data_IF_847348162439
#
_entry.id   IF_847348162439
#
_cell.length_a   1.000
_cell.length_b   1.000
_cell.length_c   1.000
_cell.angle_alpha   90.00
_cell.angle_beta   90.00
_cell.angle_gamma   90.00
#
_symmetry.space_group_name_H-M   'P 1'
#
loop_
_entity.id
_entity.type
_entity.pdbx_description
1 polymer ?
#
# COMPACT_ATOMS: atom_id res chain seq x y z
N UNK A 1 46.14 -13.42 30.67
CA UNK A 1 45.34 -13.86 30.15
C UNK A 1 44.31 -13.26 30.27
N UNK A 2 43.68 -12.48 31.27
CA UNK A 2 42.89 -11.67 32.04
C UNK A 2 42.91 -10.13 31.21
N UNK A 3 44.49 -9.70 30.83
CA UNK A 3 44.13 -8.33 30.48
C UNK A 3 43.93 -8.56 28.91
N UNK A 4 44.38 -9.39 28.30
CA UNK A 4 43.39 -9.68 26.52
C UNK A 4 42.38 -9.87 26.94
N UNK A 5 41.69 -10.63 27.57
CA UNK A 5 40.37 -10.46 27.82
C UNK A 5 39.33 -8.96 27.90
N UNK A 6 40.04 -8.21 28.71
CA UNK A 6 39.42 -7.28 28.91
C UNK A 6 39.69 -5.95 27.48
N UNK A 7 41.06 -6.24 27.14
CA UNK A 7 41.14 -5.73 25.95
C UNK A 7 40.31 -6.13 24.90
N UNK A 8 39.96 -7.37 24.50
CA UNK A 8 38.95 -7.63 23.86
C UNK A 8 37.22 -7.17 23.92
N UNK A 9 36.71 -7.22 25.14
CA UNK A 9 35.66 -6.40 26.21
C UNK A 9 35.37 -5.07 25.05
N UNK A 10 36.94 -4.55 25.75
CA UNK A 10 36.64 -2.56 25.10
C UNK A 10 36.80 -2.89 23.79
N UNK A 11 37.45 -3.62 23.17
CA UNK A 11 37.23 -3.42 21.55
C UNK A 11 35.72 -4.09 21.12
N UNK A 12 35.12 -4.72 21.59
CA UNK A 12 33.98 -4.96 21.04
C UNK A 12 32.91 -4.04 21.49
N UNK A 13 33.10 -3.04 22.93
CA UNK A 13 32.21 -1.57 23.31
C UNK A 13 32.44 -0.66 22.13
N UNK A 14 33.81 -0.62 22.19
CA UNK A 14 34.32 0.43 20.85
C UNK A 14 33.65 0.45 19.38
N UNK A 15 33.65 -1.07 19.30
CA UNK A 15 32.34 -1.87 18.11
C UNK A 15 31.42 -1.03 18.89
N UNK A 16 30.64 -1.72 19.37
CA UNK A 16 29.18 -1.77 19.61
C UNK A 16 28.70 -0.42 19.38
N UNK A 17 29.59 1.30 20.42
CA UNK A 17 29.13 1.98 20.29
C UNK A 17 29.36 2.88 18.99
N UNK A 18 30.12 2.00 17.81
CA UNK A 18 30.06 2.89 16.40
C UNK A 18 29.08 2.15 15.92
N UNK A 19 28.18 0.93 16.04
CA UNK A 19 27.42 0.77 15.23
C UNK A 19 25.83 1.75 15.56
N UNK A 20 25.20 2.00 14.32
CA UNK A 20 24.18 3.20 14.15
C UNK A 20 23.12 2.01 15.13
N UNK A 21 22.17 3.07 16.10
CA UNK A 21 21.11 2.28 16.75
C UNK A 21 20.33 1.93 15.84
N UNK A 22 19.67 1.28 16.08
CA UNK A 22 18.32 0.44 15.30
C UNK A 22 17.44 1.24 14.76
N UNK A 23 16.64 1.10 13.80
CA UNK A 23 15.22 1.97 13.78
C UNK A 23 14.71 1.63 14.77
N UNK A 24 13.76 3.09 14.86
CA UNK A 24 12.55 3.40 16.04
C UNK A 24 12.04 2.17 15.40
N UNK A 25 11.22 1.15 16.78
CA UNK A 25 10.12 -0.03 16.95
C UNK A 25 9.05 0.74 16.17
N UNK A 26 8.25 0.03 15.76
CA UNK A 26 6.56 0.75 15.08
C UNK A 26 5.50 1.29 16.45
N UNK A 27 6.11 0.26 17.53
CA UNK A 27 4.99 0.53 18.66
C UNK A 27 5.58 2.05 19.30
N UNK A 28 7.17 2.56 19.17
CA UNK A 28 7.29 3.63 19.50
C UNK A 28 6.46 4.96 20.00
N UNK A 29 5.82 4.63 18.63
CA UNK A 29 4.50 5.64 18.21
C UNK A 29 3.24 5.47 18.23
N UNK A 30 3.07 4.02 18.50
CA UNK A 30 1.75 3.86 18.55
C UNK A 30 1.21 3.80 20.35
N UNK A 31 2.34 3.47 20.82
CA UNK A 31 2.17 3.32 22.37
C UNK A 31 2.60 4.36 23.55
N UNK A 32 2.14 4.49 24.31
CA UNK A 32 2.64 5.28 25.71
C UNK A 32 3.54 4.29 26.24
N UNK A 33 4.25 5.36 27.20
CA UNK A 33 5.04 5.12 28.11
C UNK A 33 5.17 3.88 28.69
N UNK A 34 3.54 3.69 29.59
CA UNK A 34 3.59 2.59 30.28
C UNK A 34 3.17 1.26 29.62
N UNK A 35 2.32 1.80 28.57
CA UNK A 35 1.93 0.45 27.71
C UNK A 35 3.53 -0.10 26.98
N UNK A 36 4.27 0.56 26.44
CA UNK A 36 5.70 0.18 26.34
C UNK A 36 6.33 -0.53 26.83
N UNK A 37 6.64 -0.16 28.19
CA UNK A 37 7.25 -0.83 29.49
C UNK A 37 6.68 -2.59 29.77
N UNK A 38 5.52 -2.04 29.63
CA UNK A 38 4.58 -3.59 29.91
C UNK A 38 4.43 -4.37 28.80
N UNK A 39 4.55 -3.83 27.54
CA UNK A 39 5.38 -4.92 26.25
C UNK A 39 6.68 -5.12 26.57
N UNK A 40 7.64 -4.42 26.93
CA UNK A 40 9.01 -5.20 26.96
C UNK A 40 8.61 -6.23 28.31
N UNK A 41 8.25 -5.30 29.24
CA UNK A 41 8.42 -6.87 30.24
C UNK A 41 7.51 -8.27 29.88
N UNK A 42 6.51 -8.08 29.11
CA UNK A 42 5.90 -9.37 28.61
C UNK A 42 6.60 -10.16 27.55
N UNK A 43 7.51 -9.54 26.91
CA UNK A 43 8.15 -9.67 26.07
C UNK A 43 9.62 -10.74 26.99
N UNK A 44 10.03 -9.64 27.49
CA UNK A 44 11.12 -10.36 28.35
C UNK A 44 11.12 -11.70 29.66
N UNK A 45 9.83 -11.73 30.04
CA UNK A 45 9.53 -12.63 30.73
C UNK A 45 9.43 -14.01 29.72
N UNK A 46 8.88 -13.87 28.74
CA UNK A 46 8.82 -15.09 27.61
C UNK A 46 10.17 -15.84 27.27
N UNK A 47 11.09 -14.82 26.73
CA UNK A 47 12.32 -15.00 26.90
C UNK A 47 13.27 -15.65 28.24
N UNK A 48 13.02 -15.14 29.19
CA UNK A 48 13.11 -15.84 30.66
C UNK A 48 12.47 -17.30 30.75
N UNK A 49 11.37 -17.31 30.52
CA UNK A 49 11.20 -18.78 30.32
C UNK A 49 11.59 -19.77 29.83
N UNK A 50 12.39 -19.56 28.50
CA UNK A 50 12.91 -20.29 27.56
C UNK A 50 14.56 -20.60 28.10
N UNK A 51 14.67 -19.75 29.22
CA UNK A 51 16.14 -20.14 30.21
C UNK A 51 16.81 -18.80 30.15
N UNK A 52 17.77 -18.51 31.00
CA UNK A 52 18.56 -17.42 31.56
C UNK A 52 18.92 -16.53 30.24
N UNK A 53 19.11 -15.21 30.01
CA UNK A 53 19.28 -14.20 29.22
C UNK A 53 20.83 -14.41 29.06
N UNK A 54 21.00 -14.68 27.54
CA UNK A 54 22.68 -15.13 27.27
C UNK A 54 23.39 -13.37 26.85
N UNK A 55 24.49 -13.74 26.70
CA UNK A 55 25.07 -12.38 26.51
C UNK A 55 24.78 -11.87 25.29
N UNK A 56 24.33 -12.16 24.20
CA UNK A 56 24.15 -11.63 22.90
C UNK A 56 22.72 -11.43 22.63
N UNK A 57 21.79 -12.05 23.92
CA UNK A 57 20.30 -11.37 23.96
C UNK A 57 20.62 -9.93 25.02
N UNK A 58 21.41 -10.11 26.07
CA UNK A 58 21.74 -8.66 26.46
C UNK A 58 22.28 -7.54 25.44
N UNK A 59 23.30 -8.21 24.91
CA UNK A 59 23.59 -6.99 23.67
C UNK A 59 22.14 -7.19 22.63
N UNK A 60 21.21 -7.85 22.36
CA UNK A 60 20.05 -7.22 21.97
C UNK A 60 19.40 -6.30 22.29
N UNK A 61 19.49 -6.14 23.43
CA UNK A 61 18.28 -5.97 24.41
C UNK A 61 19.14 -3.94 24.18
N UNK A 62 20.30 -4.39 24.48
CA UNK A 62 21.14 -2.91 24.35
C UNK A 62 20.77 -2.07 23.04
N UNK A 63 20.00 -2.60 21.92
CA UNK A 63 19.91 -1.51 20.97
C UNK A 63 17.94 -1.64 20.61
N UNK A 64 17.61 -2.86 21.09
CA UNK A 64 16.22 -3.09 21.08
C UNK A 64 15.21 -2.25 21.93
N UNK A 65 15.75 -1.99 23.21
CA UNK A 65 15.02 -1.45 24.62
C UNK A 65 14.96 -0.10 23.99
N UNK A 66 15.99 1.00 23.30
CA UNK A 66 16.08 2.59 22.87
C UNK A 66 15.38 2.52 21.80
N UNK A 67 14.88 1.33 20.91
CA UNK A 67 14.87 1.47 19.78
C UNK A 67 12.55 1.43 20.38
N UNK A 68 12.80 1.09 21.29
CA UNK A 68 10.78 1.28 21.99
C UNK A 68 10.76 2.10 22.47
N UNK A 69 11.84 2.83 23.20
CA UNK A 69 11.72 3.47 24.19
C UNK A 69 12.96 4.14 24.89
N UNK A 70 13.32 5.29 24.76
CA UNK A 70 14.54 5.67 25.34
C UNK A 70 14.74 5.83 26.79
N UNK A 71 13.58 5.66 27.64
CA UNK A 71 13.56 5.55 29.24
C UNK A 71 13.65 3.89 29.85
N UNK A 72 13.21 3.55 28.72
CA UNK A 72 13.53 1.11 29.27
C UNK A 72 15.04 1.24 29.28
N UNK A 73 15.39 0.91 30.59
CA UNK A 73 16.39 -0.44 31.01
C UNK A 73 16.33 -1.17 31.50
N UNK A 74 17.04 -2.40 30.39
CA UNK A 74 17.09 -3.96 31.20
C UNK A 74 17.23 -4.56 32.16
N UNK A 75 17.69 -3.98 33.36
CA UNK A 75 17.86 -4.47 34.81
C UNK A 75 16.43 -4.26 35.27
N UNK A 76 15.66 -2.86 35.07
CA UNK A 76 14.15 -2.79 35.53
C UNK A 76 13.16 -3.66 34.82
N UNK A 77 13.37 -3.73 33.76
CA UNK A 77 12.68 -4.88 32.65
C UNK A 77 12.86 -6.40 33.38
N UNK A 78 14.13 -7.00 33.34
CA UNK A 78 13.95 -8.16 33.73
C UNK A 78 13.97 -8.18 35.34
N UNK A 79 14.02 -7.43 36.02
CA UNK A 79 13.50 -7.60 37.33
C UNK A 79 11.83 -7.57 37.48
N UNK A 80 11.18 -6.75 36.43
CA UNK A 80 9.40 -6.54 36.42
C UNK A 80 9.24 -7.99 36.06
N UNK A 81 10.22 -8.54 34.97
CA UNK A 81 9.50 -9.60 34.29
C UNK A 81 9.51 -10.87 34.90
N UNK A 82 10.28 -11.06 36.34
CA UNK A 82 10.88 -12.03 36.86
C UNK A 82 9.28 -11.94 38.38
N UNK A 83 8.91 -11.57 38.03
CA UNK A 83 7.54 -10.42 39.01
C UNK A 83 6.09 -10.78 38.46
N UNK A 84 6.08 -11.31 37.20
CA UNK A 84 5.12 -11.56 36.81
C UNK A 84 4.12 -12.46 37.34
N UNK A 85 2.75 -11.98 37.60
CA UNK A 85 1.91 -13.05 38.05
C UNK A 85 0.38 -12.85 37.53
N UNK A 86 -0.39 -13.93 37.38
CA UNK A 86 -1.78 -13.96 37.21
C UNK A 86 -2.47 -12.38 36.12
N UNK A 87 -2.18 -11.82 37.38
CA UNK A 87 -3.16 -10.64 36.96
C UNK A 87 -2.14 -9.47 36.22
N UNK A 88 -0.99 -9.59 35.84
CA UNK A 88 -0.24 -8.74 35.07
C UNK A 88 -0.37 -9.37 33.58
N UNK A 89 -0.30 -10.76 33.98
CA UNK A 89 -0.21 -11.44 32.67
C UNK A 89 -1.22 -11.46 31.98
N UNK A 90 -2.74 -11.04 32.55
CA UNK A 90 -4.11 -10.94 31.85
C UNK A 90 -4.09 -9.82 31.46
N UNK A 91 -3.34 -8.17 32.10
CA UNK A 91 -3.33 -6.99 31.44
C UNK A 91 -2.27 -6.88 30.26
N UNK A 92 -1.40 -7.52 30.41
CA UNK A 92 -0.60 -7.59 29.02
C UNK A 92 -1.17 -8.13 27.82
N UNK A 93 -1.93 -9.18 28.29
CA UNK A 93 -2.38 -9.85 27.14
C UNK A 93 -3.66 -9.39 26.63
N UNK A 94 -4.16 -8.72 27.30
CA UNK A 94 -5.12 -7.42 27.01
C UNK A 94 -4.92 -6.44 26.14
N UNK A 95 -3.57 -5.75 26.35
CA UNK A 95 -3.17 -4.79 25.57
C UNK A 95 -2.67 -5.15 24.33
N UNK A 96 -1.91 -6.29 24.40
CA UNK A 96 -1.29 -6.77 23.02
C UNK A 96 -2.77 -7.32 22.01
N UNK A 97 -4.04 -7.61 22.73
CA UNK A 97 -5.06 -7.62 21.86
C UNK A 97 -6.08 -6.89 21.19
N UNK A 98 -6.07 -5.39 22.28
CA UNK A 98 -7.01 -4.34 22.23
C UNK A 98 -5.98 -3.05 21.39
N UNK A 99 -4.81 -3.74 21.19
CA UNK A 99 -3.73 -2.74 20.21
C UNK A 99 -3.31 -3.42 18.72
N UNK A 100 -3.82 -5.12 18.89
CA UNK A 100 -3.71 -5.68 17.60
C UNK A 100 -2.07 -5.88 17.39
N UNK A 101 -1.19 -6.25 18.88
CA UNK A 101 0.31 -6.42 18.72
C UNK A 101 0.56 -8.00 18.71
N UNK A 102 -0.16 -8.89 18.76
CA UNK A 102 0.23 -10.55 18.61
C UNK A 102 1.42 -11.00 17.72
N UNK A 103 1.34 -9.95 16.32
CA UNK A 103 2.25 -10.90 15.53
C UNK A 103 3.50 -10.32 15.38
N UNK A 104 3.77 -8.95 15.83
CA UNK A 104 4.98 -8.63 16.43
C UNK A 104 5.37 -8.87 17.53
N UNK A 105 4.64 -9.24 18.91
CA UNK A 105 5.08 -9.19 19.71
C UNK A 105 5.83 -11.07 19.89
N UNK A 106 5.05 -11.64 19.25
CA UNK A 106 5.29 -12.81 18.33
C UNK A 106 6.69 -13.35 17.81
N UNK A 107 6.62 -12.73 16.94
CA UNK A 107 8.01 -12.36 16.18
C UNK A 107 9.54 -11.95 16.99
N UNK A 108 9.30 -10.44 17.90
CA UNK A 108 9.83 -10.31 18.88
C UNK A 108 10.36 -11.39 19.99
N UNK A 109 9.98 -12.21 20.61
CA UNK A 109 9.90 -13.33 21.36
C UNK A 109 10.40 -14.18 20.49
N UNK A 110 10.59 -14.85 19.13
CA UNK A 110 10.85 -15.63 18.86
C UNK A 110 12.68 -15.29 18.37
N UNK A 111 12.29 -14.16 17.76
CA UNK A 111 14.36 -13.35 17.51
C UNK A 111 15.13 -13.76 18.63
N UNK A 112 14.42 -12.97 19.82
CA UNK A 112 15.34 -13.11 21.01
C UNK A 112 15.65 -14.56 21.66
N UNK A 113 14.76 -15.21 21.36
CA UNK A 113 14.46 -16.92 22.11
C UNK A 113 15.24 -17.64 21.35
N UNK A 114 15.14 -17.51 19.92
CA UNK A 114 16.15 -18.02 19.14
C UNK A 114 17.75 -17.80 18.70
N UNK A 115 17.95 -16.43 19.76
CA UNK A 115 19.19 -15.64 18.70
C UNK A 115 20.59 -16.80 19.11
N UNK A 116 20.36 -17.37 20.48
CA UNK A 116 21.69 -18.76 21.10
C UNK A 116 21.14 -19.76 21.62
N UNK A 117 19.87 -19.51 21.43
CA UNK A 117 19.24 -21.11 22.24
C UNK A 117 18.71 -21.50 21.22
N UNK A 118 18.28 -23.43 22.04
CA UNK A 118 17.60 -24.08 21.32
C UNK A 118 16.23 -24.06 21.69
N UNK A 119 15.42 -23.65 21.34
CA UNK A 119 13.69 -23.55 21.77
C UNK A 119 13.80 -24.81 22.82
N UNK A 120 13.44 -24.42 24.25
CA UNK A 120 12.80 -25.60 24.88
C UNK A 120 11.52 -26.48 24.52
N UNK A 121 11.41 -27.42 25.10
CA UNK A 121 10.32 -28.40 24.61
C UNK A 121 9.09 -27.71 25.71
N UNK A 122 9.31 -27.41 26.52
CA UNK A 122 8.29 -26.29 27.84
C UNK A 122 7.89 -25.14 27.07
N UNK A 123 9.18 -24.53 26.67
CA UNK A 123 8.52 -23.03 25.74
C UNK A 123 8.04 -23.23 24.48
N UNK A 124 8.28 -24.24 23.73
CA UNK A 124 6.89 -24.47 22.49
C UNK A 124 5.55 -24.93 23.29
N UNK A 125 5.32 -25.53 24.40
CA UNK A 125 4.10 -26.35 24.99
C UNK A 125 3.60 -24.64 25.25
N UNK A 126 4.08 -23.55 25.95
CA UNK A 126 3.79 -21.98 26.30
C UNK A 126 3.68 -21.60 25.16
N UNK A 127 4.45 -21.42 24.11
CA UNK A 127 3.89 -20.71 23.01
C UNK A 127 2.95 -21.17 22.02
N UNK A 128 2.63 -22.61 22.18
CA UNK A 128 1.55 -22.99 21.42
C UNK A 128 0.29 -22.82 22.25
N UNK A 129 0.25 -22.77 23.56
CA UNK A 129 -0.90 -22.52 24.88
C UNK A 129 -1.32 -20.99 24.61
N UNK A 130 -0.10 -19.84 24.27
CA UNK A 130 -0.64 -18.68 23.89
C UNK A 130 -1.29 -18.69 22.73
N UNK A 131 -0.51 -19.05 21.91
CA UNK A 131 -1.05 -18.82 20.56
C UNK A 131 -2.36 -19.76 20.24
N UNK A 132 -2.43 -20.77 20.87
CA UNK A 132 -3.99 -21.36 20.79
C UNK A 132 -5.47 -20.28 21.71
N UNK A 133 -4.74 -19.99 23.06
CA UNK A 133 -5.58 -19.13 23.46
C UNK A 133 -6.61 -17.79 22.83
N UNK A 134 -5.11 -17.31 22.02
CA UNK A 134 -5.40 -16.00 21.63
C UNK A 134 -5.78 -16.23 19.93
N UNK A 135 -6.84 -17.50 19.77
CA UNK A 135 -7.23 -17.92 18.21
C UNK A 135 -6.22 -17.61 17.00
N UNK A 136 -4.95 -17.35 17.09
CA UNK A 136 -3.87 -17.59 15.88
C UNK A 136 -4.27 -18.43 15.22
N UNK A 137 -4.33 -18.29 14.03
CA UNK A 137 -3.90 -19.17 12.63
C UNK A 137 -2.99 -19.54 12.68
N UNK A 138 -2.72 -20.72 12.22
CA UNK A 138 -1.63 -21.80 12.06
C UNK A 138 -1.21 -21.37 10.69
N UNK A 139 -1.69 -20.70 10.14
CA UNK A 139 -0.92 -20.30 8.75
C UNK A 139 -0.22 -18.46 8.70
N UNK A 140 -0.39 -18.18 9.90
CA UNK A 140 -0.05 -16.98 10.21
C UNK A 140 1.09 -17.03 11.22
N UNK A 141 0.42 -17.60 12.04
CA UNK A 141 1.89 -18.23 13.20
C UNK A 141 3.27 -18.67 12.07
N UNK A 142 3.42 -19.54 10.74
CA UNK A 142 3.97 -19.95 9.89
C UNK A 142 4.40 -18.43 9.23
N UNK A 143 3.99 -17.28 9.23
CA UNK A 143 4.67 -16.53 8.49
C UNK A 143 5.32 -16.01 9.67
N UNK A 144 5.02 -15.80 10.69
CA UNK A 144 5.94 -15.06 11.64
C UNK A 144 7.22 -15.96 12.01
N UNK A 145 7.04 -17.60 12.10
CA UNK A 145 8.52 -18.14 12.10
C UNK A 145 9.11 -17.67 10.75
N UNK A 146 8.41 -17.95 9.63
CA UNK A 146 9.47 -17.93 8.69
C UNK A 146 9.97 -16.29 8.89
N UNK A 147 9.69 -15.16 9.03
CA UNK A 147 10.20 -13.91 8.82
C UNK A 147 11.14 -14.13 9.72
N UNK A 148 11.23 -14.72 10.95
CA UNK A 148 12.15 -14.33 12.40
C UNK A 148 12.89 -15.54 11.59
N UNK A 149 13.02 -17.02 11.03
CA UNK A 149 13.83 -17.39 9.99
C UNK A 149 14.95 -16.00 9.31
N UNK A 150 14.14 -15.81 8.71
CA UNK A 150 14.96 -14.15 7.66
C UNK A 150 15.43 -13.26 8.18
N UNK A 151 15.08 -12.54 9.75
CA UNK A 151 15.90 -12.29 10.09
C UNK A 151 16.96 -12.69 11.01
N UNK A 152 17.18 -13.96 10.99
CA UNK A 152 18.19 -14.97 11.70
C UNK A 152 19.26 -15.45 11.00
N UNK A 153 18.93 -15.04 9.57
CA UNK A 153 19.95 -15.48 8.52
C UNK A 153 19.76 -17.16 8.27
N UNK A 154 18.83 -17.82 8.62
CA UNK A 154 18.53 -19.75 8.49
C UNK A 154 17.59 -19.24 7.20
N UNK A 155 18.48 -20.09 6.56
CA UNK A 155 17.61 -20.91 4.84
C UNK A 155 16.61 -21.57 5.38
N UNK A 156 15.33 -20.84 4.74
CA UNK A 156 14.36 -21.83 4.53
C UNK A 156 13.65 -22.36 3.24
N UNK A 157 13.62 -23.53 2.55
CA UNK A 157 12.94 -23.91 1.76
C UNK A 157 11.32 -23.73 1.03
N UNK A 158 10.62 -23.37 2.27
CA UNK A 158 9.34 -23.62 2.25
C UNK A 158 9.06 -21.77 2.31
N UNK A 159 8.40 -21.17 1.50
CA UNK A 159 8.50 -19.99 1.61
C UNK A 159 6.79 -20.07 1.20
N UNK A 160 6.23 -19.58 2.44
CA UNK A 160 4.89 -19.19 2.93
C UNK A 160 4.21 -18.97 1.99
N UNK A 161 2.36 -18.96 1.72
CA UNK A 161 1.94 -17.44 0.76
C UNK A 161 1.99 -16.43 1.61
N UNK A 162 2.60 -14.96 1.10
CA UNK A 162 2.87 -14.24 2.00
C UNK A 162 1.26 -13.71 2.39
N UNK A 163 0.47 -13.06 3.21
CA UNK A 163 -0.79 -12.60 3.37
C UNK A 163 -0.68 -11.05 4.34
N UNK A 164 -1.40 -10.45 4.51
CA UNK A 164 -1.32 -9.47 5.25
C UNK A 164 -1.01 -9.27 6.32
N UNK A 165 -0.93 -10.26 7.24
CA UNK A 165 -0.20 -10.63 8.27
C UNK A 165 0.96 -10.38 8.20
N UNK A 166 1.50 -10.86 7.24
CA UNK A 166 3.59 -10.82 7.00
C UNK A 166 3.54 -9.58 6.55
N UNK A 167 2.85 -8.77 5.77
CA UNK A 167 3.46 -7.05 5.11
C UNK A 167 2.82 -6.49 6.44
N UNK A 168 2.36 -6.90 7.57
CA UNK A 168 2.01 -5.88 8.85
C UNK A 168 3.23 -6.04 9.59
N UNK A 169 3.73 -7.20 9.74
CA UNK A 169 4.98 -7.17 10.18
C UNK A 169 6.49 -6.61 10.01
N UNK A 170 6.49 -6.59 8.74
CA UNK A 170 8.00 -6.07 7.67
C UNK A 170 7.34 -4.68 7.61
N UNK A 171 6.62 -4.09 7.96
CA UNK A 171 6.28 -2.20 8.37
C UNK A 171 6.90 -2.18 9.73
N UNK A 172 7.28 -3.07 10.31
CA UNK A 172 8.31 -3.36 11.67
C UNK A 172 9.53 -2.89 11.04
N UNK A 173 9.89 -1.31 11.38
CA UNK A 173 11.88 -1.01 10.94
C UNK A 173 12.88 -1.81 11.94
N UNK A 174 12.43 -2.06 12.61
CA UNK A 174 13.89 -2.44 13.65
C UNK A 174 14.33 -3.74 13.16
N UNK A 175 13.91 -4.91 12.57
CA UNK A 175 14.19 -5.85 11.89
C UNK A 175 14.13 -6.05 10.55
N UNK A 176 14.40 -4.53 9.60
CA UNK A 176 14.37 -4.24 7.98
C UNK A 176 15.80 -4.90 7.61
N UNK A 177 16.27 -4.33 8.28
CA UNK A 177 18.05 -4.59 7.54
C UNK A 177 18.76 -6.09 8.29
N UNK A 178 17.98 -6.81 8.82
CA UNK A 178 18.51 -8.27 8.87
C UNK A 178 17.64 -9.57 7.85
N UNK A 179 16.91 -9.03 7.59
CA UNK A 179 16.08 -9.76 6.83
C UNK A 179 15.97 -9.24 5.24
N UNK A 180 16.42 -7.79 4.90
CA UNK A 180 15.89 -7.66 3.84
C UNK A 180 17.48 -6.91 2.73
N UNK A 181 17.31 -7.01 1.70
CA UNK A 181 18.75 -6.57 1.16
C UNK A 181 18.50 -5.03 0.46
N UNK A 182 20.03 -4.56 0.55
CA UNK A 182 19.68 -3.02 0.42
C UNK A 182 19.60 -2.99 -0.94
N UNK A 183 18.88 -2.11 -1.70
CA UNK A 183 18.55 -1.45 -3.07
C UNK A 183 20.29 -0.54 -3.49
N UNK A 184 20.94 -1.18 -4.23
CA UNK A 184 21.81 0.02 -4.65
C UNK A 184 21.94 0.26 -6.11
N UNK A 185 22.28 1.64 -6.62
CA UNK A 185 22.41 1.64 -8.02
C UNK A 185 22.97 0.68 -9.12
N UNK A 186 23.75 -0.18 -8.38
CA UNK A 186 24.72 -1.08 -8.78
C UNK A 186 23.75 -2.92 -9.10
N UNK A 187 22.55 -2.97 -7.76
CA UNK A 187 21.87 -4.30 -7.84
C UNK A 187 20.75 -4.03 -8.67
N UNK A 188 19.74 -3.08 -8.73
CA UNK A 188 18.53 -2.29 -8.73
C UNK A 188 17.84 -3.03 -9.98
N UNK A 189 19.01 -3.20 -11.21
CA UNK A 189 18.88 -3.82 -12.58
C UNK A 189 18.34 -5.02 -12.27
N UNK A 190 18.38 -5.98 -11.83
CA UNK A 190 18.40 -7.35 -11.83
C UNK A 190 18.10 -7.79 -10.00
N UNK A 191 16.90 -7.63 -10.15
CA UNK A 191 16.01 -7.99 -8.19
C UNK A 191 15.28 -9.45 -8.89
N UNK A 192 16.08 -10.53 -8.35
CA UNK A 192 15.37 -12.09 -8.35
C UNK A 192 15.34 -12.69 -7.02
N UNK A 193 14.12 -13.12 -6.27
CA UNK A 193 13.51 -13.81 -5.35
C UNK A 193 14.21 -12.47 -3.80
N UNK A 194 13.44 -12.85 -2.69
CA UNK A 194 13.84 -12.69 -1.31
C UNK A 194 13.16 -11.14 -1.12
N UNK A 195 13.64 -10.60 -0.18
CA UNK A 195 13.18 -8.93 0.04
C UNK A 195 14.07 -8.31 0.14
N UNK A 196 13.58 -7.20 -0.81
CA UNK A 196 15.03 -6.09 -0.86
C UNK A 196 14.32 -4.65 -0.55
N UNK A 197 15.31 -3.84 0.30
CA UNK A 197 14.90 -2.70 0.46
C UNK A 197 15.67 -1.00 -0.24
N UNK A 198 14.84 -0.18 -0.59
CA UNK A 198 15.23 1.08 -0.87
C UNK A 198 14.66 2.23 0.32
N UNK A 199 16.05 2.76 1.04
CA UNK A 199 15.99 3.39 1.81
C UNK A 199 16.44 5.13 1.31
N UNK A 200 17.25 5.03 0.30
CA UNK A 200 17.56 6.51 -0.51
C UNK A 200 17.15 6.18 -2.07
N UNK A 201 17.12 7.73 -2.31
CA UNK A 201 16.83 8.36 -3.36
C UNK A 201 17.38 7.34 -4.63
N UNK A 202 17.21 7.16 -5.36
CA UNK A 202 18.17 6.68 -6.58
C UNK A 202 17.36 7.20 -8.36
N UNK A 203 18.47 7.75 -8.77
CA UNK A 203 18.09 8.35 -9.73
C UNK A 203 19.03 7.41 -10.73
N UNK A 204 18.34 6.42 -12.10
CA UNK A 204 18.58 5.46 -12.93
C UNK A 204 18.59 6.71 -14.37
N UNK A 205 18.90 7.46 -14.78
CA UNK A 205 19.00 8.08 -16.46
C UNK A 205 19.31 6.92 -17.58
N UNK A 206 19.19 5.78 -17.64
CA UNK A 206 19.43 4.42 -18.67
C UNK A 206 19.76 3.37 -17.84
N UNK A 207 19.36 2.17 -18.46
CA UNK A 207 18.92 1.10 -18.44
C UNK A 207 17.77 0.56 -18.08
N UNK A 208 18.19 -0.89 -18.22
CA UNK A 208 16.42 -2.00 -18.24
C UNK A 208 16.63 -2.68 -16.92
N UNK A 209 15.48 -2.77 -15.75
CA UNK A 209 14.77 -2.95 -14.79
C UNK A 209 14.41 -4.25 -14.67
N UNK A 210 14.61 -5.68 -14.01
CA UNK A 210 13.84 -7.14 -14.38
C UNK A 210 14.06 -7.07 -12.77
N UNK A 211 13.07 -7.32 -12.34
CA UNK A 211 12.10 -8.13 -10.96
C UNK A 211 11.23 -9.29 -11.01
N UNK A 212 11.75 -9.84 -10.73
CA UNK A 212 10.99 -11.46 -10.43
C UNK A 212 10.88 -12.48 -9.02
N UNK A 213 9.87 -12.58 -8.77
CA UNK A 213 9.19 -13.50 -7.51
C UNK A 213 9.92 -12.86 -6.28
N UNK A 214 10.35 -11.57 -6.30
CA UNK A 214 10.75 -10.59 -4.86
C UNK A 214 9.83 -9.47 -4.54
N UNK A 215 10.14 -9.48 -3.00
CA UNK A 215 9.02 -8.12 -2.34
C UNK A 215 9.82 -7.24 -2.61
N UNK A 216 9.84 -5.59 -3.01
CA UNK A 216 10.79 -4.59 -2.91
C UNK A 216 10.06 -3.35 -1.63
N UNK A 217 10.55 -3.00 -0.73
CA UNK A 217 10.00 -2.18 0.00
C UNK A 217 11.02 -0.95 -0.17
N UNK A 218 9.53 0.14 -0.47
CA UNK A 218 10.25 1.79 -0.31
C UNK A 218 10.23 2.15 0.77
N UNK A 219 11.31 2.54 1.64
CA UNK A 219 10.97 3.11 3.06
C UNK A 219 11.95 4.72 3.12
N UNK A 220 11.25 5.22 4.46
CA UNK A 220 11.35 6.17 4.30
C UNK A 220 11.53 7.15 3.45
N UNK A 221 13.17 8.11 2.76
CA UNK A 221 12.98 8.57 1.60
C UNK A 221 13.37 7.75 0.44
N UNK A 222 13.31 6.52 0.32
CA UNK A 222 13.44 5.73 -0.66
C UNK A 222 12.57 6.17 -1.87
N UNK A 223 13.00 5.87 -3.33
CA UNK A 223 12.13 6.98 -4.14
C UNK A 223 12.96 6.58 -5.34
N UNK A 224 12.77 5.95 -6.19
CA UNK A 224 13.15 5.98 -7.63
C UNK A 224 12.59 7.35 -8.29
N UNK A 225 13.64 8.26 -8.17
CA UNK A 225 13.54 9.77 -8.90
C UNK A 225 14.35 9.57 -10.17
N UNK A 226 13.26 9.30 -11.38
CA UNK A 226 13.56 9.66 -12.65
C UNK A 226 14.49 7.91 -13.21
N UNK A 227 13.49 7.45 -14.08
CA UNK A 227 14.28 5.69 -14.68
C UNK A 227 13.75 6.35 -15.87
N UNK A 228 14.67 6.15 -16.85
CA UNK A 228 15.00 5.74 -18.53
C UNK A 228 14.70 4.47 -18.93
N UNK A 229 14.22 3.86 -19.28
CA UNK A 229 14.60 2.11 -20.11
C UNK A 229 13.60 1.58 -20.05
N UNK A 230 13.26 0.09 -19.99
CA UNK A 230 12.69 -0.68 -19.96
C UNK A 230 12.39 -0.99 -18.32
N UNK A 231 10.81 -1.00 -18.23
CA UNK A 231 10.87 -1.63 -16.49
C UNK A 231 9.94 -3.29 -16.94
N UNK A 232 10.54 -3.72 -16.10
CA UNK A 232 10.18 -5.39 -16.35
C UNK A 232 9.62 -6.18 -14.79
N UNK A 233 8.06 -6.24 -14.65
CA UNK A 233 8.44 -7.18 -12.83
C UNK A 233 7.34 -8.04 -13.23
N UNK A 234 7.63 -9.19 -12.63
CA UNK A 234 7.03 -10.55 -12.58
C UNK A 234 6.76 -11.06 -11.10
N UNK A 235 5.24 -11.13 -11.08
CA UNK A 235 5.08 -12.19 -9.53
C UNK A 235 6.28 -11.37 -8.37
N UNK A 236 5.85 -9.76 -8.31
CA UNK A 236 6.43 -9.01 -7.39
C UNK A 236 5.66 -8.69 -6.77
N UNK A 237 5.64 -8.31 -5.34
CA UNK A 237 5.12 -7.59 -4.73
C UNK A 237 5.94 -6.16 -4.19
N UNK A 238 5.48 -4.91 -4.01
CA UNK A 238 6.02 -3.44 -4.39
C UNK A 238 5.12 -3.04 -3.20
N UNK A 239 5.82 -2.61 -1.93
CA UNK A 239 5.61 -1.70 -1.09
C UNK A 239 5.96 -0.50 -0.78
N UNK A 240 4.42 0.32 -0.49
CA UNK A 240 4.73 1.91 -0.81
C UNK A 240 5.88 2.62 -1.78
N UNK A 241 5.48 2.23 -2.60
CA UNK A 241 6.49 2.97 -4.22
C UNK A 241 5.80 4.16 -4.20
N UNK A 242 7.51 4.75 -4.58
CA UNK A 242 7.37 6.24 -5.33
C UNK A 242 8.36 6.46 -5.93
N UNK A 243 7.91 6.10 -7.45
CA UNK A 243 8.50 5.95 -8.35
C UNK A 243 8.06 6.83 -9.80
N UNK A 244 9.32 7.56 -9.97
CA UNK A 244 9.18 8.81 -11.18
C UNK A 244 9.59 8.10 -12.23
N UNK A 245 9.38 7.86 -13.58
CA UNK A 245 9.40 7.73 -14.99
C UNK A 245 9.33 8.72 -15.80
N UNK A 246 10.52 8.42 -16.95
CA UNK A 246 10.58 9.65 -17.26
C UNK A 246 10.42 9.13 -18.67
N UNK A 247 10.68 8.57 -19.15
CA UNK A 247 10.62 7.84 -20.93
C UNK A 247 11.10 6.41 -20.86
N UNK A 248 9.97 5.63 -20.78
CA UNK A 248 10.02 4.38 -20.30
C UNK A 248 9.34 3.18 -20.95
N UNK A 249 9.46 1.91 -21.34
CA UNK A 249 8.64 0.64 -21.51
C UNK A 249 8.27 0.10 -20.13
N UNK A 250 6.71 -0.31 -19.89
CA UNK A 250 6.71 -0.46 -18.62
C UNK A 250 5.75 -2.07 -18.69
N UNK A 251 5.86 -3.14 -18.50
CA UNK A 251 5.37 -4.52 -18.53
C UNK A 251 5.24 -5.04 -16.99
N UNK A 252 4.34 -4.89 -16.25
CA UNK A 252 4.10 -5.63 -14.68
C UNK A 252 3.24 -7.02 -15.20
N UNK A 253 3.53 -8.12 -14.36
CA UNK A 253 2.66 -9.17 -14.51
C UNK A 253 2.26 -9.92 -13.32
N UNK A 254 0.88 -10.31 -12.59
CA UNK A 254 0.99 -11.07 -11.58
C UNK A 254 1.80 -10.13 -10.24
N UNK A 255 1.37 -8.78 -10.16
CA UNK A 255 2.04 -7.88 -8.96
C UNK A 255 1.57 -7.51 -8.30
N UNK A 256 1.90 -6.86 -7.27
CA UNK A 256 0.69 -6.86 -5.62
C UNK A 256 1.77 -5.20 -5.51
N UNK A 257 0.91 -4.40 -5.80
CA UNK A 257 1.63 -3.07 -5.37
C UNK A 257 0.59 -2.79 -3.77
N UNK A 258 1.23 -2.13 -2.95
CA UNK A 258 0.40 -1.86 -1.57
C UNK A 258 1.16 -0.40 -0.85
N UNK A 259 0.73 0.45 -0.58
CA UNK A 259 1.63 1.41 0.26
C UNK A 259 -0.26 2.74 1.00
N UNK A 260 0.45 2.66 2.18
CA UNK A 260 -0.17 4.18 2.97
C UNK A 260 0.38 5.02 3.20
N UNK A 261 0.15 6.35 2.50
CA UNK A 261 0.71 7.31 2.85
C UNK A 261 0.33 8.54 3.47
N UNK A 262 0.70 9.59 3.68
CA UNK A 262 0.15 10.73 4.04
C UNK A 262 -0.74 11.31 3.25
N UNK A 263 -1.65 12.01 3.64
CA UNK A 263 -2.82 12.42 3.06
C UNK A 263 -2.57 13.59 2.41
N UNK A 264 -1.64 14.76 3.10
CA UNK A 264 -1.33 15.78 2.49
C UNK A 264 -0.41 16.62 1.32
N UNK A 265 0.90 15.33 1.36
CA UNK A 265 1.52 14.84 0.63
C UNK A 265 1.36 15.08 -1.19
N UNK A 266 0.18 14.32 -1.23
CA UNK A 266 -0.49 14.53 -2.70
C UNK A 266 0.69 13.16 -3.37
N UNK A 267 1.07 12.05 -2.71
CA UNK A 267 1.77 11.07 -3.48
C UNK A 267 1.04 10.51 -4.47
N UNK A 268 1.69 10.32 -5.71
CA UNK A 268 1.83 9.24 -6.46
C UNK A 268 2.98 8.07 -6.61
N UNK A 269 2.33 6.63 -6.34
CA UNK A 269 2.84 5.88 -6.24
C UNK A 269 3.72 4.95 -7.96
N UNK A 270 3.04 5.41 -8.96
CA UNK A 270 4.37 5.65 -10.35
C UNK A 270 3.62 7.12 -10.73
N UNK A 271 4.71 7.59 -10.97
CA UNK A 271 3.99 9.55 -11.79
C UNK A 271 5.00 8.78 -13.28
N UNK A 272 4.49 8.73 -14.30
CA UNK A 272 5.00 8.18 -15.67
C UNK A 272 4.69 9.89 -16.64
N UNK A 273 5.82 10.49 -16.71
CA UNK A 273 5.62 11.28 -17.52
C UNK A 273 5.65 11.13 -18.92
N UNK A 274 6.50 10.13 -19.60
CA UNK A 274 6.24 9.70 -21.21
C UNK A 274 6.72 7.90 -20.81
N UNK A 275 5.81 7.33 -21.71
CA UNK A 275 6.17 6.08 -22.07
C UNK A 275 5.63 5.28 -23.55
N UNK A 276 6.85 4.84 -23.89
CA UNK A 276 6.37 4.42 -25.62
C UNK A 276 4.86 2.92 -25.42
N UNK A 277 5.37 2.41 -24.22
CA UNK A 277 4.21 1.37 -23.85
C UNK A 277 4.03 0.85 -22.26
N UNK A 278 2.81 1.12 -21.64
CA UNK A 278 2.38 0.67 -19.94
C UNK A 278 1.50 -0.09 -20.45
N UNK A 279 2.10 -1.97 -20.03
CA UNK A 279 1.09 -3.25 -19.77
C UNK A 279 1.26 -2.83 -18.24
N UNK A 280 -0.10 -3.39 -17.92
CA UNK A 280 -0.20 -3.76 -16.51
C UNK A 280 -1.34 -4.96 -16.42
N UNK A 281 -0.84 -6.14 -15.70
CA UNK A 281 -1.65 -7.56 -16.23
C UNK A 281 -1.91 -7.91 -14.66
N UNK A 282 -3.24 -8.49 -14.43
CA UNK A 282 -3.36 -9.28 -13.28
C UNK A 282 -2.81 -8.92 -11.36
N UNK A 283 -3.03 -7.45 -11.80
CA UNK A 283 -2.11 -6.63 -10.82
C UNK A 283 -3.21 -6.52 -9.80
N UNK A 284 -2.48 -6.29 -8.26
CA UNK A 284 -3.76 -5.88 -7.24
C UNK A 284 -3.06 -4.87 -6.43
N UNK A 285 -3.54 -3.96 -6.84
CA UNK A 285 -3.13 -2.44 -6.41
C UNK A 285 -4.09 -1.92 -5.27
N UNK A 286 -3.27 -1.80 -3.85
CA UNK A 286 -3.84 -0.66 -2.81
C UNK A 286 -2.52 0.65 -2.11
N UNK A 287 -3.01 1.68 -2.50
CA UNK A 287 -2.42 2.82 -2.78
C UNK A 287 -3.14 4.13 -1.50
N UNK A 288 -3.68 3.90 -0.49
CA UNK A 288 -4.22 4.51 0.59
C UNK A 288 -3.67 5.50 0.56
N UNK A 289 -4.86 6.81 0.77
CA UNK A 289 -4.09 8.01 0.40
C UNK A 289 -3.47 8.92 -0.41
N UNK A 290 -2.74 7.78 -1.30
CA UNK A 290 -2.06 7.99 -2.87
C UNK A 290 -2.45 7.60 -3.87
N UNK A 291 -2.13 8.23 -5.16
CA UNK A 291 -3.05 7.97 -6.63
C UNK A 291 -2.32 6.99 -6.76
N UNK A 292 -2.09 5.90 -7.64
CA UNK A 292 -2.03 4.46 -7.92
C UNK A 292 -0.86 4.69 -9.09
N UNK A 293 -1.42 5.23 -10.34
CA UNK A 293 -0.72 5.73 -11.87
C UNK A 293 -0.79 6.92 -11.79
N UNK A 294 -0.28 7.45 -12.06
CA UNK A 294 -0.04 9.16 -13.09
C UNK A 294 0.54 9.32 -14.58
N UNK A 295 0.01 9.58 -15.70
CA UNK A 295 -0.01 9.41 -16.98
C UNK A 295 0.02 10.97 -17.24
N UNK A 296 1.49 11.47 -17.77
CA UNK A 296 1.45 13.33 -17.47
C UNK A 296 1.71 13.99 -19.11
N UNK A 297 2.32 12.86 -19.88
CA UNK A 297 2.19 13.20 -21.43
C UNK A 297 1.70 12.26 -22.22
N UNK A 298 0.59 13.30 -23.59
CA UNK A 298 -0.08 12.97 -24.44
C UNK A 298 0.29 12.08 -25.45
N UNK A 299 1.28 11.39 -25.91
CA UNK A 299 1.89 10.27 -26.24
C UNK A 299 2.16 8.70 -25.32
N UNK A 300 1.64 9.02 -24.43
CA UNK A 300 1.70 7.38 -23.20
C UNK A 300 0.32 6.98 -23.98
N UNK A 301 0.44 5.43 -24.22
CA UNK A 301 -0.64 4.02 -24.17
C UNK A 301 -0.56 3.39 -23.13
N UNK A 302 -1.37 3.37 -22.51
CA UNK A 302 -1.35 2.41 -20.98
C UNK A 302 -2.68 1.43 -20.75
N UNK A 303 -1.96 0.29 -20.98
CA UNK A 303 -3.77 -0.64 -20.95
C UNK A 303 -3.18 -1.74 -19.50
N UNK A 304 -4.08 -1.50 -18.88
CA UNK A 304 -4.85 -2.33 -17.74
C UNK A 304 -5.65 -3.42 -17.74
N UNK A 305 -4.88 -4.81 -17.74
CA UNK A 305 -6.31 -5.86 -17.81
C UNK A 305 -6.33 -6.68 -16.76
N UNK A 306 -7.51 -7.31 -16.06
CA UNK A 306 -7.19 -8.18 -14.86
C UNK A 306 -7.13 -7.41 -13.86
N UNK A 307 -7.13 -5.73 -13.06
CA UNK A 307 -6.24 -5.62 -12.53
C UNK A 307 -7.36 -4.99 -11.56
N UNK A 308 -7.14 -4.94 -10.27
CA UNK A 308 -7.96 -5.04 -8.85
C UNK A 308 -7.14 -3.66 -8.45
N UNK A 309 -7.83 -2.34 -8.13
CA UNK A 309 -7.59 -1.30 -7.56
C UNK A 309 -8.80 -0.77 -6.18
N UNK A 310 -8.21 -1.15 -5.12
CA UNK A 310 -8.90 -1.21 -3.92
C UNK A 310 -8.48 -0.20 -2.93
N UNK A 311 -9.17 0.65 -2.87
CA UNK A 311 -8.77 2.32 -1.55
C UNK A 311 -7.72 3.03 -1.79
N UNK A 312 -7.37 3.16 -3.23
CA UNK A 312 -6.43 4.15 -3.82
C UNK A 312 -7.37 5.85 -3.65
N UNK A 313 -6.01 6.33 -3.75
CA UNK A 313 -6.17 8.16 -3.36
C UNK A 313 -6.77 8.33 -2.37
N UNK A 314 -7.25 9.75 -2.42
CA UNK A 314 -7.84 11.31 -1.01
C UNK A 314 -8.30 12.30 -1.87
N UNK A 315 -9.05 12.63 -1.05
CA UNK A 315 -10.07 14.16 -1.52
C UNK A 315 -8.66 15.19 -1.92
N UNK A 316 -8.28 15.16 -1.95
CA UNK A 316 -6.76 16.35 -2.69
C UNK A 316 -5.81 15.69 -4.00
N UNK A 317 -6.85 14.62 -4.47
CA UNK A 317 -6.03 14.30 -5.83
C UNK A 317 -7.23 13.84 -6.69
N UNK A 318 -6.72 14.36 -8.16
CA UNK A 318 -7.59 13.79 -9.52
C UNK A 318 -7.26 12.65 -9.84
N UNK A 319 -8.43 11.74 -9.83
CA UNK A 319 -8.03 10.51 -10.19
C UNK A 319 -7.64 9.26 -8.58
N UNK A 320 -8.14 8.67 -8.68
CA UNK A 320 -7.89 8.35 -6.87
C UNK A 320 -7.06 6.70 -7.26
N UNK A 321 -7.45 6.45 -8.27
CA UNK A 321 -6.64 5.47 -8.92
C UNK A 321 -5.90 5.29 -9.85
N UNK A 322 -6.14 6.30 -10.73
CA UNK A 322 -5.52 6.53 -12.35
C UNK A 322 -5.95 8.05 -12.31
N UNK A 323 -4.62 8.63 -13.23
CA UNK A 323 -4.77 9.90 -13.73
C UNK A 323 -4.43 9.79 -15.12
N UNK A 324 -4.70 10.33 -16.03
CA UNK A 324 -4.27 10.73 -17.54
C UNK A 324 -4.63 11.53 -18.47
N UNK A 325 -3.35 11.52 -18.81
CA UNK A 325 -3.86 12.99 -20.18
C UNK A 325 -4.66 12.20 -21.18
N UNK A 326 -4.08 11.58 -21.70
CA UNK A 326 -4.32 10.46 -23.16
C UNK A 326 -4.45 8.77 -23.28
N UNK A 327 -5.10 8.57 -23.77
CA UNK A 327 -4.80 6.98 -24.69
C UNK A 327 -4.91 5.75 -23.23
N UNK A 328 -5.43 5.48 -22.41
CA UNK A 328 -5.70 4.43 -21.79
C UNK A 328 -6.72 3.05 -22.09
N UNK A 329 -6.30 2.50 -21.82
CA UNK A 329 -7.32 0.78 -21.96
C UNK A 329 -7.39 0.07 -20.68
N UNK A 330 -8.55 0.01 -20.00
CA UNK A 330 -9.00 -0.70 -18.93
C UNK A 330 -9.79 -1.70 -19.31
N UNK A 331 -9.47 -3.14 -19.27
CA UNK A 331 -10.22 -4.19 -19.49
C UNK A 331 -10.28 -5.24 -18.03
N UNK A 332 -11.53 -5.69 -17.92
CA UNK A 332 -11.88 -6.47 -17.00
C UNK A 332 -11.24 -6.08 -15.66
N UNK A 333 -10.92 -4.55 -15.62
CA UNK A 333 -10.57 -4.12 -14.38
C UNK A 333 -11.81 -3.51 -13.37
N UNK A 334 -11.13 -3.73 -11.81
CA UNK A 334 -12.42 -4.24 -10.38
C UNK A 334 -11.43 -2.36 -9.84
N UNK A 335 -12.72 -1.26 -9.95
CA UNK A 335 -12.21 -0.10 -9.18
C UNK A 335 -13.13 -0.06 -7.42
N UNK A 336 -12.74 -0.25 -6.43
CA UNK A 336 -13.13 -0.48 -5.37
C UNK A 336 -13.27 0.41 -4.13
N UNK A 337 -13.76 1.80 -3.80
CA UNK A 337 -13.43 2.50 -2.46
C UNK A 337 -12.32 3.58 -2.71
N UNK A 338 -12.12 3.95 -4.18
CA UNK A 338 -11.37 4.66 -4.76
C UNK A 338 -11.79 5.71 -4.32
N UNK A 339 -11.51 6.86 -4.14
CA UNK A 339 -11.45 8.00 -3.51
C UNK A 339 -10.50 9.55 -4.26
N UNK A 340 -11.29 10.45 -4.69
CA UNK A 340 -10.24 11.57 -5.68
C UNK A 340 -11.11 12.91 -4.85
N UNK A 341 -10.32 14.00 -5.21
CA UNK A 341 -10.94 15.34 -5.53
C UNK A 341 -12.32 15.15 -6.53
N UNK A 342 -11.65 15.07 -7.77
CA UNK A 342 -12.17 14.54 -9.12
C UNK A 342 -12.25 13.68 -9.49
N UNK A 343 -13.01 12.82 -10.22
CA UNK A 343 -12.87 11.25 -10.55
C UNK A 343 -12.28 10.65 -9.71
N UNK A 344 -13.56 10.17 -8.91
CA UNK A 344 -13.35 9.22 -7.30
C UNK A 344 -12.01 7.56 -7.49
N UNK A 345 -12.62 7.36 -9.05
CA UNK A 345 -11.67 6.22 -9.36
C UNK A 345 -10.64 6.94 -10.98
N UNK A 346 -11.42 7.47 -11.72
CA UNK A 346 -10.38 7.58 -12.66
C UNK A 346 -10.87 8.92 -13.39
N UNK A 347 -9.59 9.62 -13.70
CA UNK A 347 -9.37 11.06 -14.34
C UNK A 347 -9.16 10.86 -15.46
N UNK A 348 -9.80 11.20 -16.67
CA UNK A 348 -9.32 11.28 -18.00
C UNK A 348 -9.29 13.03 -18.29
N UNK A 349 -8.32 13.26 -19.31
CA UNK A 349 -8.28 14.69 -19.79
C UNK A 349 -8.96 14.66 -21.38
N UNK A 350 -8.54 13.23 -21.65
CA UNK A 350 -8.90 13.08 -23.08
C UNK A 350 -9.35 11.34 -23.13
N UNK A 351 -11.03 11.45 -23.69
CA UNK A 351 -11.05 9.79 -24.21
C UNK A 351 -11.11 9.64 -25.63
N UNK A 352 -11.06 8.00 -25.31
CA UNK A 352 -11.37 7.18 -27.04
C UNK A 352 -12.04 6.02 -27.06
N UNK A 353 -12.44 5.92 -27.86
CA UNK A 353 -13.34 4.62 -28.24
C UNK A 353 -12.40 3.30 -27.49
N UNK A 354 -13.95 2.74 -27.03
CA UNK A 354 -13.62 1.45 -26.18
C UNK A 354 -12.19 1.67 -25.32
N UNK A 355 -12.59 2.83 -24.33
CA UNK A 355 -11.34 2.83 -23.12
C UNK A 355 -11.21 2.11 -22.26
N UNK A 356 -12.86 1.73 -22.26
CA UNK A 356 -13.07 0.93 -20.92
C UNK A 356 -14.15 -0.11 -20.68
N UNK A 357 -13.67 -1.49 -20.84
CA UNK A 357 -14.46 -2.56 -21.40
C UNK A 357 -14.53 -3.36 -20.50
N UNK A 358 -15.63 -3.90 -19.47
CA UNK A 358 -15.70 -5.12 -19.08
C UNK A 358 -15.62 -4.55 -17.32
N UNK A 359 -15.13 -3.41 -17.14
CA UNK A 359 -15.04 -3.15 -16.01
C UNK A 359 -15.77 -2.81 -14.52
N UNK A 360 -16.11 -3.17 -13.40
CA UNK A 360 -16.28 -2.88 -12.28
C UNK A 360 -15.99 -1.79 -11.41
N UNK A 361 -17.12 -0.43 -11.05
CA UNK A 361 -16.58 0.41 -10.04
C UNK A 361 -17.81 0.25 -8.71
N UNK A 362 -17.29 0.12 -7.65
CA UNK A 362 -17.91 0.05 -6.28
C UNK A 362 -17.49 0.89 -5.58
N UNK A 363 -18.38 1.90 -5.06
CA UNK A 363 -18.11 2.53 -3.82
C UNK A 363 -16.92 3.48 -4.16
N UNK A 364 -16.85 4.10 -5.67
CA UNK A 364 -16.03 5.21 -5.79
C UNK A 364 -16.32 6.69 -5.57
N UNK A 365 -15.60 7.28 -4.83
CA UNK A 365 -16.27 8.44 -4.35
C UNK A 365 -15.12 9.73 -4.52
N UNK A 366 -16.24 10.99 -5.16
CA UNK A 366 -15.22 11.98 -5.15
C UNK A 366 -15.90 13.49 -4.28
N UNK A 367 -14.66 14.33 -3.64
CA UNK A 367 -15.32 15.29 -2.78
C UNK A 367 -15.08 16.81 -3.09
N UNK A 368 -15.45 16.63 -4.92
CA UNK A 368 -15.90 18.03 -5.43
C UNK A 368 -17.47 18.00 -5.51
N UNK A 369 -18.27 18.87 -4.71
CA UNK A 369 -19.44 19.04 -5.01
C UNK A 369 -19.82 19.87 -5.76
N UNK A 370 -20.28 19.29 -6.86
CA UNK A 370 -20.88 20.46 -7.37
C UNK A 370 -22.49 21.17 -7.19
N UNK A 371 -22.41 22.89 -7.17
CA UNK A 371 -23.91 23.31 -6.78
C UNK A 371 -25.16 22.32 -6.95
N UNK A 372 -26.00 22.73 -6.10
CA UNK A 372 -27.06 21.53 -5.56
C UNK A 372 -26.66 20.04 -4.76
N UNK A 373 -24.99 20.11 -4.37
CA UNK A 373 -24.86 18.94 -3.42
C UNK A 373 -24.64 17.67 -3.98
N UNK A 374 -24.44 17.70 -5.22
CA UNK A 374 -24.32 16.89 -6.02
C UNK A 374 -22.77 15.88 -5.93
N UNK A 375 -22.92 15.09 -5.36
CA UNK A 375 -21.56 14.37 -4.61
C UNK A 375 -21.56 12.89 -5.26
N UNK A 376 -21.01 12.55 -6.43
CA UNK A 376 -20.47 11.06 -6.60
C UNK A 376 -19.45 10.59 -8.00
N UNK A 377 -18.80 11.47 -8.70
CA UNK A 377 -18.11 11.20 -9.20
C UNK A 377 -17.57 9.97 -9.24
N UNK A 378 -17.29 9.17 -9.88
CA UNK A 378 -16.77 8.15 -10.02
C UNK A 378 -15.81 7.63 -11.62
N UNK A 379 -15.80 8.51 -12.58
CA UNK A 379 -15.40 9.17 -13.38
C UNK A 379 -15.08 10.48 -13.89
N UNK A 380 -14.14 10.71 -14.69
CA UNK A 380 -14.35 12.40 -15.18
C UNK A 380 -13.33 12.42 -16.21
N UNK A 381 -14.20 13.09 -17.44
CA UNK A 381 -13.09 13.49 -18.47
C UNK A 381 -13.63 15.05 -18.70
N UNK A 382 -12.25 15.36 -19.16
CA UNK A 382 -12.55 17.07 -19.23
C UNK A 382 -12.66 17.14 -21.11
N UNK A 383 -12.19 16.07 -21.50
CA UNK A 383 -12.56 16.21 -23.25
C UNK A 383 -12.94 14.97 -23.77
N UNK A 384 -13.73 14.66 -25.02
CA UNK A 384 -14.04 13.54 -25.10
C UNK A 384 -13.42 13.49 -26.92
N UNK A 385 -12.57 13.07 -27.38
CA UNK A 385 -12.32 12.36 -28.75
C UNK A 385 -12.99 11.52 -29.75
N UNK A 386 -14.08 12.14 -30.42
CA UNK A 386 -14.74 11.50 -31.56
C UNK A 386 -16.11 11.21 -30.51
N UNK A 387 -16.92 11.78 -31.63
CA UNK A 387 -18.89 11.97 -30.62
C UNK A 387 -19.53 11.19 -31.24
N UNK A 388 -18.74 9.51 -31.71
CA UNK A 388 -19.75 8.55 -32.56
C UNK A 388 -19.75 7.31 -32.26
N UNK A 389 -18.87 7.53 -30.95
CA UNK A 389 -18.65 5.80 -30.46
C UNK A 389 -18.55 5.96 -28.89
N UNK A 390 -19.07 4.27 -28.75
CA UNK A 390 -18.94 4.66 -27.25
C UNK A 390 -17.75 4.13 -26.54
N UNK A 391 -17.47 4.69 -25.43
CA UNK A 391 -15.94 4.55 -24.79
C UNK A 391 -16.50 3.49 -23.63
N UNK A 392 -17.27 3.43 -22.77
CA UNK A 392 -17.66 2.39 -21.90
C UNK A 392 -18.51 1.19 -22.76
N UNK A 393 -17.58 -0.19 -22.69
CA UNK A 393 -18.16 -1.34 -23.07
C UNK A 393 -18.89 -2.53 -21.72
N UNK A 394 -19.58 -3.12 -21.95
CA UNK A 394 -19.93 -3.75 -21.02
C UNK A 394 -19.30 -3.99 -19.55
N UNK A 395 -19.33 -2.30 -19.01
CA UNK A 395 -18.83 -2.05 -17.41
C UNK A 395 -20.32 -2.01 -16.42
N UNK A 396 -20.02 -2.23 -15.48
CA UNK A 396 -20.91 -1.65 -14.35
C UNK A 396 -20.22 -0.89 -13.38
N UNK A 397 -21.19 -0.03 -13.39
CA UNK A 397 -20.91 1.41 -12.44
C UNK A 397 -21.69 1.77 -11.55
N UNK A 398 -21.41 2.16 -10.32
CA UNK A 398 -21.82 2.49 -9.15
C UNK A 398 -21.58 3.91 -8.57
N UNK A 399 -22.22 4.71 -9.08
CA UNK A 399 -21.50 6.32 -8.85
C UNK A 399 -21.93 7.15 -10.30
N UNK A 400 -21.69 8.42 -10.34
CA UNK A 400 -22.15 9.29 -11.37
C UNK A 400 -20.44 9.45 -12.25
N UNK A 401 -20.77 10.01 -13.18
CA UNK A 401 -19.75 10.03 -14.30
C UNK A 401 -19.63 11.44 -14.92
N UNK A 402 -18.92 12.15 -14.90
CA UNK A 402 -19.17 13.48 -15.16
C UNK A 402 -18.04 13.72 -16.76
N UNK A 403 -18.75 14.67 -17.22
CA UNK A 403 -18.03 15.32 -18.54
C UNK A 403 -18.27 16.72 -18.99
N UNK A 404 -16.53 17.16 -18.90
CA UNK A 404 -16.37 19.08 -18.78
C UNK A 404 -15.87 18.76 -20.83
N UNK A 405 -15.86 19.50 -21.35
CA UNK A 405 -16.90 19.90 -22.43
C UNK A 405 -15.83 21.49 -22.58
N UNK A 406 -14.66 21.29 -23.31
CA UNK A 406 -14.35 22.99 -22.97
C UNK A 406 -14.70 23.39 -24.43
N UNK A 407 -15.19 23.22 -25.41
CA UNK A 407 -15.54 23.82 -26.44
C UNK A 407 -17.11 24.15 -26.77
N UNK A 408 -18.05 23.98 -25.50
CA UNK A 408 -19.19 24.50 -25.65
C UNK A 408 -19.56 24.53 -24.04
N UNK A 409 -20.04 25.65 -23.68
CA UNK A 409 -20.25 26.37 -22.36
C UNK A 409 -21.37 25.38 -21.50
N UNK A 410 -21.54 24.19 -21.73
CA UNK A 410 -22.33 23.04 -21.36
C UNK A 410 -21.26 22.29 -20.45
N UNK A 411 -20.91 21.72 -18.69
CA UNK A 411 -20.53 21.14 -18.36
C UNK A 411 -21.90 19.71 -18.31
N UNK A 412 -21.38 18.60 -18.52
CA UNK A 412 -22.38 17.63 -19.15
C UNK A 412 -22.12 16.58 -18.14
N UNK A 413 -22.68 17.17 -16.58
CA UNK A 413 -22.84 15.88 -15.66
C UNK A 413 -23.61 14.47 -15.80
N UNK A 414 -22.94 13.92 -16.06
CA UNK A 414 -23.77 12.27 -16.71
C UNK A 414 -23.95 11.57 -15.11
N UNK A 415 -25.51 12.25 -14.03
CA UNK A 415 -25.57 11.10 -13.00
C UNK A 415 -25.87 9.18 -13.51
N UNK A 416 -24.70 8.63 -12.38
CA UNK A 416 -25.45 7.15 -12.79
C UNK A 416 -25.62 6.88 -11.22
N UNK A 417 -27.04 7.55 -10.32
CA UNK A 417 -27.10 7.45 -9.66
C UNK A 417 -27.63 4.99 -9.66
N UNK A 418 -26.89 4.04 -8.38
CA UNK A 418 -27.80 2.94 -8.21
C UNK A 418 -29.26 3.71 -7.71
N UNK A 419 -29.64 3.36 -9.41
CA UNK A 419 -31.27 3.57 -9.67
C UNK A 419 -31.46 4.84 -10.16
N UNK A 420 -30.41 5.67 -11.37
CA UNK A 420 -30.97 6.12 -12.16
C UNK A 420 -30.46 7.74 -12.19
N UNK A 421 -30.87 7.75 -13.51
CA UNK A 421 -30.59 9.46 -13.91
C UNK A 421 -28.96 9.72 -14.69
N UNK A 422 -29.05 9.46 -16.28
CA UNK A 422 -27.97 9.98 -16.84
C UNK A 422 -28.62 11.03 -17.25
N UNK A 423 -27.91 12.39 -16.85
CA UNK A 423 -28.06 13.69 -17.42
C UNK A 423 -27.04 14.05 -18.13
N UNK A 424 -27.70 13.95 -19.50
CA UNK A 424 -26.87 14.75 -20.79
C UNK A 424 -27.41 16.04 -20.43
N UNK A 425 -26.21 16.98 -20.48
CA UNK A 425 -26.57 18.09 -21.09
C UNK A 425 -25.67 18.66 -21.64
N UNK A 426 -25.75 18.01 -22.91
CA UNK A 426 -25.56 18.47 -24.26
C UNK A 426 -26.24 17.76 -25.20
N UNK A 427 -26.49 18.62 -26.48
CA UNK A 427 -27.16 18.95 -28.00
C UNK A 427 -26.35 17.47 -28.87
N UNK A 428 -25.58 17.16 -28.44
CA UNK A 428 -24.24 16.43 -29.59
C UNK A 428 -24.07 14.34 -29.48
N UNK A 429 -24.72 13.64 -29.90
CA UNK A 429 -25.68 13.05 -30.26
C UNK A 429 -24.57 11.73 -30.05
N UNK A 430 -23.87 11.50 -29.16
CA UNK A 430 -22.66 10.25 -28.50
C UNK A 430 -23.35 9.94 -27.16
N UNK A 431 -23.45 8.46 -27.34
CA UNK A 431 -23.46 7.40 -26.92
C UNK A 431 -22.33 7.14 -25.70
N UNK A 432 -21.89 7.38 -24.61
CA UNK A 432 -21.16 7.09 -23.94
C UNK A 432 -21.41 5.66 -23.23
N UNK A 433 -22.29 5.28 -23.11
CA UNK A 433 -22.31 3.71 -22.71
C UNK A 433 -22.79 3.44 -23.96
N UNK A 434 -22.16 1.58 -24.16
CA UNK A 434 -22.95 1.10 -24.99
C UNK A 434 -24.46 0.30 -24.48
N UNK A 435 -25.10 -0.45 -25.45
CA UNK A 435 -26.10 -0.95 -24.87
C UNK A 435 -26.57 -1.91 -23.82
N UNK A 436 -25.63 -2.97 -23.89
CA UNK A 436 -25.27 -3.68 -22.64
C UNK A 436 -24.79 -3.13 -21.41
N UNK A 437 -23.41 -1.84 -21.00
CA UNK A 437 -23.04 -1.12 -20.18
C UNK A 437 -24.60 -0.41 -19.52
N UNK A 438 -25.58 0.28 -20.36
CA UNK A 438 -26.60 1.06 -20.06
C UNK A 438 -27.45 -0.31 -18.89
N UNK A 439 -27.41 -1.50 -19.43
CA UNK A 439 -28.34 -2.45 -18.76
C UNK A 439 -27.56 -2.88 -17.22
N UNK A 440 -26.41 -2.94 -17.62
CA UNK A 440 -25.22 -3.44 -16.23
C UNK A 440 -25.64 -2.20 -15.28
N UNK A 441 -25.66 -0.84 -15.48
CA UNK A 441 -26.00 0.36 -14.83
C UNK A 441 -27.63 0.14 -13.98
N UNK A 442 -28.08 -0.82 -14.69
CA UNK A 442 -29.48 -0.67 -14.35
C UNK A 442 -30.80 0.57 -14.51
N UNK A 443 -30.38 1.46 -15.55
CA UNK A 443 -31.24 1.89 -16.48
C UNK A 443 -31.63 1.50 -17.77
N UNK A 444 -33.39 1.62 -17.85
CA UNK A 444 -33.69 0.94 -18.13
C UNK A 444 -34.15 1.18 -19.24
N UNK A 445 -34.13 2.42 -20.09
CA UNK A 445 -34.70 2.93 -21.24
C UNK A 445 -33.98 4.40 -21.35
N UNK A 446 -33.76 4.66 -23.10
CA UNK A 446 -33.68 6.61 -23.58
C UNK A 446 -34.74 6.97 -23.45
N UNK A 447 -36.14 6.57 -23.37
CA UNK A 447 -37.53 7.25 -23.38
C UNK A 447 -38.13 7.71 -22.18
N UNK A 448 -37.79 7.09 -21.37
CA UNK A 448 -37.58 7.64 -19.75
C UNK A 448 -36.43 8.49 -19.21
N UNK A 449 -35.77 8.86 -20.36
CA UNK A 449 -34.04 9.73 -19.99
C UNK A 449 -34.76 11.52 -20.28
N UNK A 450 -35.71 11.86 -20.90
CA UNK A 450 -35.71 12.97 -21.42
C UNK A 450 -37.10 13.71 -21.19
N UNK A 451 -37.68 12.98 -20.18
CA UNK A 451 -39.19 13.42 -19.66
C UNK A 451 -38.66 14.67 -18.47
N UNK A 452 -38.17 14.36 -17.77
CA UNK A 452 -37.97 15.08 -16.94
C UNK A 452 -36.63 16.19 -16.85
N UNK A 453 -36.06 16.21 -18.02
CA UNK A 453 -35.06 17.42 -18.39
C UNK A 453 -35.70 19.11 -18.38
N UNK A 454 -36.86 18.80 -18.38
CA UNK A 454 -37.78 19.90 -18.62
C UNK A 454 -37.77 20.85 -17.62
N UNK A 455 -37.71 20.06 -16.35
CA UNK A 455 -38.12 20.63 -15.11
C UNK A 455 -36.84 21.04 -14.07
N UNK A 456 -35.24 21.19 -14.81
CA UNK A 456 -34.36 21.79 -14.13
C UNK A 456 -33.64 22.82 -14.69
N UNK A 457 -33.59 24.11 -13.74
CA UNK A 457 -33.30 25.49 -14.31
C UNK A 457 -31.95 25.21 -14.91
N UNK A 458 -31.85 26.21 -16.40
CA UNK A 458 -31.02 26.45 -17.59
C UNK A 458 -29.24 26.73 -16.35
N UNK A 459 -28.50 25.65 -16.63
CA UNK A 459 -27.22 25.98 -15.95
C UNK A 459 -26.43 27.28 -16.50
N UNK A 460 -26.48 28.08 -17.47
CA UNK A 460 -26.24 29.15 -17.61
C UNK A 460 -26.98 30.46 -17.00
N UNK A 461 -27.81 30.03 -16.25
CA UNK A 461 -27.98 31.15 -15.23
C UNK A 461 -26.97 31.49 -14.03
N UNK A 462 -26.78 29.66 -13.62
CA UNK A 462 -25.66 29.75 -12.30
C UNK A 462 -24.43 30.73 -12.53
N UNK A 463 -23.65 30.64 -13.73
CA UNK A 463 -22.46 31.09 -13.72
C UNK A 463 -22.51 32.60 -14.26
N UNK A 464 -23.97 33.06 -14.09
CA UNK A 464 -23.72 34.84 -14.13
C UNK A 464 -23.21 35.49 -12.89
N UNK A 465 -23.51 34.70 -12.06
CA UNK A 465 -23.44 35.63 -10.16
C UNK A 465 -21.54 35.25 -9.95
N UNK A 466 -20.71 34.72 -11.07
CA UNK A 466 -19.38 34.61 -10.62
C UNK A 466 -18.24 35.06 -11.42
N UNK A 467 -19.00 36.09 -12.23
CA UNK A 467 -17.85 36.87 -13.09
C UNK A 467 -17.48 38.46 -12.25
#
# INVERSE_FOLDING_TARGET
MENIKSWLTCFDEIKESKVKPFKDHILSRALNQHELNSYAVLQAAFVLFNGNITANQERLYKFYLPALSKDLKLSEIISQAQEINDDKLKAYISLLEEKDLLFFFLLDVLVFSRLDNVITDEFKEVINSFCHSLSMAADDINQVIYLCDCILGIESDDKPKLSTVFFTMINNPIWLEFFAKNITKDNIKSINKGIWYLDKPIELLAGDILWQQCVVIFDGEGRLAHFDGAFTSKEVTIISPVVKFNNVTIDMDEVEIKGQYQVDDKITAFDINAANQVTINNAKVSTVNARAFAFCQHSTNARFENTDFTACGNENLLGGAVKFVERVYFNQCTFNHCKAQIGGALFFNIAYENNIVDCHFKHCLSSTEWQDGVNAEVLYFERLFNISTSWIVNSNIQGDISIHHLNSYSEGIVNCYLSGWINFYNRSNGYMLDGQSQKLSGVDSSEAKNKYCETVPNYDSLLSQYS
#
